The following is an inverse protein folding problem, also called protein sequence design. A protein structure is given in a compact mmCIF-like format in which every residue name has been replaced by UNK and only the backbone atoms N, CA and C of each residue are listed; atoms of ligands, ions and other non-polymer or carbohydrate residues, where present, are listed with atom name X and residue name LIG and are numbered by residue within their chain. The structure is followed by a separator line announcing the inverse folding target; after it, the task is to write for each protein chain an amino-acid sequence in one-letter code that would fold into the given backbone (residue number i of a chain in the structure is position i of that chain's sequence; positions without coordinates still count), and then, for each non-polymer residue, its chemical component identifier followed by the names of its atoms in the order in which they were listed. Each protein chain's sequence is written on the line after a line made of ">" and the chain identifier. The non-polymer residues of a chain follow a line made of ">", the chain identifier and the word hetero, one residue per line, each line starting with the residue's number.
data_IF_955322130619
#
_entry.id   IF_955322130619
#
_cell.length_a   1.000
_cell.length_b   1.000
_cell.length_c   1.000
_cell.angle_alpha   90.00
_cell.angle_beta   90.00
_cell.angle_gamma   90.00
#
_symmetry.space_group_name_H-M   'P 1'
#
loop_
_entity.id
_entity.type
_entity.pdbx_description
1 polymer ?
#
# COMPACT_ATOMS: atom_id res chain seq x y z
N UNK A 1 -24.00 -18.07 1.24
CA UNK A 1 -23.01 -18.57 0.07
C UNK A 1 -21.52 -18.25 0.33
N UNK A 2 -20.87 -18.83 0.72
CA UNK A 2 -19.23 -17.79 1.05
C UNK A 2 -18.26 -18.44 0.71
N UNK A 3 -18.20 -20.60 0.63
CA UNK A 3 -16.38 -20.63 0.75
C UNK A 3 -16.70 -20.75 -0.54
N UNK A 4 -15.10 -19.60 -0.64
CA UNK A 4 -14.30 -19.83 -2.06
C UNK A 4 -14.62 -18.75 -2.65
N UNK A 5 -14.48 -17.81 -2.43
CA UNK A 5 -14.97 -16.27 -2.84
C UNK A 5 -13.70 -15.53 -3.02
N UNK A 6 -12.98 -15.91 -1.72
CA UNK A 6 -11.46 -15.10 -1.18
C UNK A 6 -12.20 -13.68 -0.64
N UNK A 7 -13.17 -13.55 -0.67
CA UNK A 7 -13.74 -12.38 0.55
C UNK A 7 -14.49 -13.04 1.84
N UNK A 8 -14.12 -12.29 2.85
CA UNK A 8 -14.30 -12.50 4.29
C UNK A 8 -15.32 -11.42 4.39
N UNK A 9 -16.56 -11.77 4.80
CA UNK A 9 -17.70 -10.36 6.04
C UNK A 9 -17.55 -10.49 7.04
N UNK A 10 -16.64 -9.45 7.79
CA UNK A 10 -16.87 -9.40 9.30
C UNK A 10 -17.53 -8.91 9.91
N UNK A 11 -18.81 -8.89 9.38
CA UNK A 11 -20.23 -7.67 9.72
C UNK A 11 -20.89 -6.83 9.15
N UNK A 12 -20.51 -6.65 7.51
CA UNK A 12 -20.59 -5.70 6.88
C UNK A 12 -19.65 -5.28 6.47
N UNK A 13 -18.44 -5.49 6.60
CA UNK A 13 -16.87 -5.13 6.17
C UNK A 13 -16.85 -6.07 5.65
N UNK A 14 -16.61 -5.83 4.04
CA UNK A 14 -15.97 -7.42 3.33
C UNK A 14 -14.34 -7.08 3.18
N UNK A 15 -14.02 -7.91 3.15
CA UNK A 15 -12.17 -7.58 3.45
C UNK A 15 -11.34 -8.97 2.31
N UNK A 16 -10.89 -8.50 1.10
CA UNK A 16 -10.30 -10.09 0.39
C UNK A 16 -8.33 -9.45 0.28
N UNK A 17 -7.83 -10.32 0.00
CA UNK A 17 -6.56 -10.76 -0.25
C UNK A 17 -6.45 -10.33 -2.12
N UNK A 18 -5.40 -9.23 -2.08
CA UNK A 18 -4.64 -8.57 -3.60
C UNK A 18 -2.81 -8.99 -3.29
N UNK A 19 -2.96 -10.26 -4.10
CA UNK A 19 -1.54 -10.64 -4.57
C UNK A 19 -0.77 -10.35 -5.95
N UNK A 20 -1.36 -9.42 -6.65
CA UNK A 20 -1.27 -8.64 -7.83
C UNK A 20 -0.66 -7.23 -7.42
N UNK A 21 -0.05 -6.43 -8.42
CA UNK A 21 0.51 -5.79 -8.04
C UNK A 21 1.45 -4.75 -9.62
N UNK A 22 1.32 -3.80 -9.32
CA UNK A 22 2.04 -2.68 -10.26
C UNK A 22 3.49 -2.29 -9.04
N UNK A 23 4.56 -2.30 -9.88
CA UNK A 23 5.69 -1.64 -9.02
C UNK A 23 5.81 -0.06 -9.30
N UNK A 24 5.75 0.74 -8.48
CA UNK A 24 5.87 2.09 -8.22
C UNK A 24 7.72 2.60 -8.23
N UNK A 25 8.45 1.50 -7.43
CA UNK A 25 9.61 2.46 -6.96
C UNK A 25 10.69 1.61 -6.46
N UNK A 26 11.97 1.38 -6.91
CA UNK A 26 13.20 0.48 -6.32
C UNK A 26 13.85 1.28 -5.78
N UNK A 27 15.03 1.45 -4.35
CA UNK A 27 16.49 1.12 -4.11
C UNK A 27 16.44 0.09 -4.58
N UNK A 28 17.98 0.35 -5.03
CA UNK A 28 18.89 -0.93 -4.67
C UNK A 28 20.62 -0.65 -4.37
N UNK A 29 20.18 -0.28 -2.96
CA UNK A 29 20.83 -0.65 -1.69
C UNK A 29 20.42 -0.42 -0.41
N UNK A 30 20.75 -0.58 0.52
CA UNK A 30 20.40 -0.66 2.06
C UNK A 30 19.83 -1.80 2.12
N UNK A 31 18.89 -2.16 3.32
CA UNK A 31 17.81 -2.99 3.34
C UNK A 31 18.79 -4.71 3.90
N UNK A 32 18.49 -5.59 3.51
CA UNK A 32 19.13 -7.13 3.21
C UNK A 32 19.60 -7.55 2.37
N UNK A 33 20.75 -8.10 2.79
CA UNK A 33 22.42 -8.10 1.60
C UNK A 33 23.04 -6.68 1.04
N UNK A 34 22.05 -5.57 1.36
CA UNK A 34 22.92 -4.58 0.55
C UNK A 34 21.96 -4.42 -1.33
N UNK A 35 20.91 -4.87 -0.85
CA UNK A 35 20.23 -4.96 -2.21
C UNK A 35 18.85 -3.83 -2.61
N UNK A 36 18.81 -3.23 -1.49
CA UNK A 36 17.37 -2.48 -1.02
C UNK A 36 16.06 -2.84 -1.63
N UNK A 37 14.71 -2.40 -1.78
CA UNK A 37 13.36 -2.68 -1.33
C UNK A 37 13.15 -2.33 -2.88
N UNK A 38 11.87 -3.25 -3.18
CA UNK A 38 10.65 -2.49 -4.16
C UNK A 38 9.67 -2.55 -3.64
N UNK A 39 8.81 -0.96 -3.57
CA UNK A 39 7.74 -1.02 -3.44
C UNK A 39 6.60 -1.20 -4.42
N UNK A 40 5.05 -1.55 -3.77
CA UNK A 40 3.98 -1.94 -5.03
C UNK A 40 3.17 -1.68 -4.42
N UNK A 41 1.92 -0.78 -5.23
CA UNK A 41 0.65 -0.64 -5.21
C UNK A 41 -0.38 -1.52 -6.04
N UNK A 42 -1.11 -2.42 -5.15
CA UNK A 42 -2.11 -3.79 -5.43
C UNK A 42 -2.91 -3.17 -6.66
N UNK A 43 -3.45 -4.33 -7.78
CA UNK A 43 -3.57 -4.14 -9.01
C UNK A 43 -4.72 -4.90 -8.84
N UNK A 44 -5.78 -4.80 -9.69
CA UNK A 44 -6.72 -5.68 -10.09
C UNK A 44 -7.82 -5.32 -8.53
N UNK A 45 -7.74 -4.33 -7.97
CA UNK A 45 -8.74 -4.10 -7.00
C UNK A 45 -10.53 -4.48 -7.20
N UNK A 46 -11.51 -5.44 -6.50
CA UNK A 46 -12.36 -5.73 -6.94
C UNK A 46 -12.98 -4.56 -6.74
N UNK A 47 -14.62 -3.87 -7.56
CA UNK A 47 -15.36 -2.80 -7.70
C UNK A 47 -15.70 -3.03 -5.62
N UNK A 48 -15.48 -1.54 -5.90
CA UNK A 48 -16.08 -0.92 -4.41
C UNK A 48 -15.23 -1.25 -2.91
N UNK A 49 -13.78 -1.89 -3.65
CA UNK A 49 -12.65 -2.59 -2.28
C UNK A 49 -11.96 -0.97 -2.65
N UNK A 50 -11.37 -1.09 -1.49
CA UNK A 50 -9.71 -0.06 -1.22
C UNK A 50 -9.14 -0.07 -0.80
N UNK A 51 -7.80 -0.52 -0.99
CA UNK A 51 -6.38 -0.63 -0.44
C UNK A 51 -6.65 -0.65 0.44
N UNK A 52 -5.67 -1.45 1.35
CA UNK A 52 -5.49 -0.78 3.00
C UNK A 52 -4.49 -0.13 2.85
N UNK A 53 -3.45 -0.29 2.10
CA UNK A 53 -1.66 -0.12 1.62
C UNK A 53 -1.07 -0.40 1.38
N UNK A 54 -0.08 0.17 0.37
CA UNK A 54 0.64 -0.28 -0.22
C UNK A 54 1.72 -1.98 0.59
N UNK A 55 2.47 -2.36 -0.51
CA UNK A 55 3.41 -3.65 -0.50
C UNK A 55 4.96 -3.21 -0.92
N UNK A 56 6.04 -3.71 0.10
CA UNK A 56 7.22 -3.47 -0.12
C UNK A 56 7.99 -5.10 0.44
N UNK A 57 8.87 -4.90 -0.82
CA UNK A 57 9.89 -6.29 0.34
C UNK A 57 11.30 -6.34 -0.52
N UNK A 58 12.31 -7.15 0.40
CA UNK A 58 13.52 -7.07 -0.54
C UNK A 58 14.07 -7.79 -1.56
N UNK A 59 15.16 -6.92 -2.35
CA UNK A 59 15.07 -6.69 -3.79
C UNK A 59 15.57 -8.39 -4.63
N UNK A 60 16.24 -8.84 -2.88
CA UNK A 60 16.58 -10.11 -3.02
C UNK A 60 15.46 -11.69 -2.82
N UNK A 61 14.19 -11.47 -3.39
CA UNK A 61 13.54 -12.44 -3.06
C UNK A 61 12.51 -12.18 -4.25
N UNK A 62 11.95 -13.01 -4.95
CA UNK A 62 10.33 -13.44 -5.74
C UNK A 62 9.41 -12.86 -5.46
N UNK A 63 8.55 -12.24 -5.94
CA UNK A 63 7.41 -11.15 -5.45
C UNK A 63 6.18 -12.68 -4.83
N UNK A 64 6.38 -12.33 -3.79
CA UNK A 64 5.27 -13.43 -2.50
C UNK A 64 4.23 -12.87 -2.16
N UNK A 65 4.17 -11.39 -1.61
CA UNK A 65 3.24 -10.86 -0.58
C UNK A 65 1.90 -10.35 -0.79
N UNK A 66 1.09 -10.22 -0.16
CA UNK A 66 -0.29 -10.11 -0.10
C UNK A 66 -0.44 -8.24 0.30
N UNK A 67 -1.36 -7.78 0.18
CA UNK A 67 -2.11 -7.04 1.19
C UNK A 67 -3.73 -6.85 1.09
N UNK A 68 -4.30 -6.07 2.27
CA UNK A 68 -5.57 -6.16 2.48
C UNK A 68 -5.90 -4.98 1.38
N UNK A 69 -7.62 -5.54 0.82
CA UNK A 69 -8.58 -4.44 0.61
C UNK A 69 -9.95 -4.58 1.13
N UNK A 70 -10.62 -4.21 0.69
CA UNK A 70 -11.72 -3.74 2.24
C UNK A 70 -13.01 -2.89 1.49
N UNK A 71 -14.01 -3.41 1.71
CA UNK A 71 -15.48 -2.85 1.06
C UNK A 71 -16.20 -2.52 2.29
N UNK A 72 -16.82 -1.61 2.57
CA UNK A 72 -17.68 -0.95 3.98
C UNK A 72 -19.25 -0.97 3.12
N UNK A 73 -19.77 -2.22 3.44
CA UNK A 73 -21.06 -2.26 2.83
C UNK A 73 -22.05 -2.07 4.58
N UNK A 74 -21.44 -1.71 5.59
CA UNK A 74 -22.39 -1.18 6.57
C UNK A 74 -22.14 0.76 7.09
N UNK A 75 -21.62 1.38 5.97
CA UNK A 75 -21.42 2.83 5.92
C UNK A 75 -20.77 3.31 7.31
N UNK A 76 -19.40 2.62 7.80
CA UNK A 76 -19.15 3.44 8.87
C UNK A 76 -17.72 2.58 9.37
N UNK A 77 -17.29 1.20 8.63
CA UNK A 77 -15.93 1.07 9.14
C UNK A 77 -15.02 1.33 7.97
N UNK A 78 -14.94 2.08 7.18
CA UNK A 78 -14.16 2.84 6.26
C UNK A 78 -14.36 4.19 6.14
N UNK A 79 -12.94 4.70 6.16
CA UNK A 79 -13.24 5.83 5.55
C UNK A 79 -12.27 6.46 4.72
N UNK A 80 -12.47 7.86 3.96
CA UNK A 80 -11.08 8.26 3.59
C UNK A 80 -9.82 9.11 3.84
N UNK A 81 -8.75 9.12 4.30
CA UNK A 81 -8.27 9.83 4.98
C UNK A 81 -8.25 11.90 4.47
N UNK A 82 -8.33 12.14 5.72
CA UNK A 82 -8.29 13.84 5.60
C UNK A 82 -7.38 14.78 5.12
N UNK A 83 -6.26 14.00 4.85
CA UNK A 83 -4.74 14.28 4.47
C UNK A 83 -3.78 13.38 4.51
N UNK A 84 -2.63 13.51 4.67
CA UNK A 84 -1.33 12.87 4.41
C UNK A 84 -0.07 13.84 5.02
N UNK A 85 0.29 12.78 5.84
CA UNK A 85 2.04 13.50 6.46
C UNK A 85 3.08 12.61 5.33
N UNK A 86 4.19 13.21 4.79
CA UNK A 86 5.09 12.83 4.68
C UNK A 86 6.59 12.09 5.00
N UNK A 87 6.39 10.92 5.41
CA UNK A 87 7.13 10.49 6.30
C UNK A 87 8.55 10.31 5.92
N UNK A 88 8.94 10.02 4.54
CA UNK A 88 10.02 9.71 3.91
C UNK A 88 9.91 10.53 2.39
N UNK A 89 11.23 10.64 1.81
CA UNK A 89 11.76 10.67 0.48
C UNK A 89 12.68 10.72 -0.32
N UNK A 90 13.43 9.66 -1.26
CA UNK A 90 14.34 9.69 -1.69
C UNK A 90 14.95 11.07 -2.66
N UNK A 91 13.81 12.07 -2.77
CA UNK A 91 14.46 13.40 -3.19
C UNK A 91 15.88 14.13 -2.35
N UNK A 92 16.74 14.75 -3.32
CA UNK A 92 17.71 14.64 -3.13
C UNK A 92 18.72 14.24 -1.98
N UNK A 93 18.42 12.80 -1.58
CA UNK A 93 19.19 11.72 -1.49
C UNK A 93 20.49 11.09 -2.34
N UNK A 94 21.35 10.95 -1.92
CA UNK A 94 21.93 10.24 -3.03
C UNK A 94 22.13 8.40 -3.01
N UNK A 95 21.06 8.06 -3.06
CA UNK A 95 21.17 6.51 -3.27
C UNK A 95 20.98 5.94 -4.42
N UNK A 96 21.14 4.79 -4.40
CA UNK A 96 21.26 4.00 -5.60
C UNK A 96 19.79 3.40 -5.32
N UNK A 97 19.33 3.79 -6.65
CA UNK A 97 17.57 4.13 -6.80
C UNK A 97 17.23 3.81 -8.34
N UNK A 98 15.72 3.49 -8.45
CA UNK A 98 15.65 3.64 -9.70
C UNK A 98 15.27 5.49 -10.27
N UNK A 99 14.54 5.38 -11.69
CA UNK A 99 14.97 6.70 -12.35
C UNK A 99 14.39 7.72 -11.93
N UNK A 100 13.04 7.84 -10.97
CA UNK A 100 12.06 8.49 -10.30
C UNK A 100 12.35 8.50 -8.93
N UNK A 101 12.21 8.99 -7.89
CA UNK A 101 12.03 9.30 -6.28
C UNK A 101 10.83 8.89 -6.02
N UNK A 102 10.67 8.33 -5.21
CA UNK A 102 10.09 7.97 -3.72
C UNK A 102 9.40 8.68 -3.07
N UNK A 103 8.67 8.64 -2.74
CA UNK A 103 7.83 9.45 -1.66
C UNK A 103 6.85 8.20 -0.36
N UNK A 104 6.79 8.52 1.00
CA UNK A 104 6.33 7.49 1.34
C UNK A 104 5.33 8.11 2.04
N UNK A 105 3.90 8.03 2.26
CA UNK A 105 3.32 8.87 2.86
C UNK A 105 2.13 8.08 3.75
N UNK A 106 2.18 8.23 5.19
CA UNK A 106 1.17 8.13 6.38
C UNK A 106 0.00 9.21 6.46
N UNK A 107 -1.36 8.22 5.37
CA UNK A 107 -2.99 8.64 6.03
C UNK A 107 -3.05 9.51 7.21
N UNK A 108 -3.50 10.43 7.36
CA UNK A 108 -4.01 10.73 8.42
C UNK A 108 -5.55 10.45 8.35
N UNK A 109 -5.86 9.95 8.93
CA UNK A 109 -7.29 9.43 9.25
C UNK A 109 -8.01 10.19 9.95
N UNK A 110 -9.49 10.47 9.79
CA UNK A 110 -10.77 10.96 10.50
C UNK A 110 -10.90 10.34 12.16
N UNK A 111 -11.31 11.33 13.13
CA UNK A 111 -11.55 11.19 14.32
C UNK A 111 -12.16 9.54 14.26
N UNK A 112 -11.81 8.65 14.99
CA UNK A 112 -12.41 7.33 15.68
C UNK A 112 -12.09 6.38 14.25
N UNK A 113 -10.54 6.61 13.32
CA UNK A 113 -10.24 5.71 12.60
C UNK A 113 -8.87 5.69 12.74
N UNK A 114 -8.56 4.53 12.22
CA UNK A 114 -6.92 4.49 12.11
C UNK A 114 -6.23 4.30 10.38
N UNK A 115 -5.48 4.36 10.07
CA UNK A 115 -4.95 4.06 9.25
C UNK A 115 -3.89 2.49 9.37
N UNK A 116 -4.13 1.98 8.26
CA UNK A 116 -3.58 0.00 8.53
C UNK A 116 -2.29 0.29 7.77
N UNK A 117 -1.90 1.19 6.91
CA UNK A 117 -0.61 1.11 5.96
C UNK A 117 0.00 2.43 5.06
N UNK A 118 1.10 2.37 4.84
CA UNK A 118 1.00 4.03 4.07
C UNK A 118 0.69 3.52 2.40
N UNK A 119 1.25 4.72 2.03
CA UNK A 119 1.14 5.11 0.75
C UNK A 119 2.55 5.14 -0.21
N UNK A 120 3.01 5.11 -1.08
CA UNK A 120 3.77 5.20 -1.92
C UNK A 120 3.45 5.94 -3.29
N UNK A 121 4.46 6.78 -3.70
CA UNK A 121 4.41 7.51 -4.99
C UNK A 121 5.48 8.15 -5.58
N UNK A 122 5.41 8.23 -7.13
CA UNK A 122 6.71 8.74 -7.75
C UNK A 122 6.56 10.32 -7.80
N UNK A 123 5.34 11.18 -7.60
CA UNK A 123 5.20 12.50 -7.16
C UNK A 123 5.31 13.46 -5.82
N UNK A 124 5.96 13.98 -6.02
CA UNK A 124 5.68 14.95 -4.65
C UNK A 124 4.29 15.29 -4.29
N UNK A 125 3.47 15.57 -4.93
CA UNK A 125 2.30 15.76 -4.52
C UNK A 125 1.36 14.76 -3.83
N UNK A 126 0.83 15.20 -2.78
CA UNK A 126 -0.16 14.24 -1.63
C UNK A 126 -1.08 13.20 -2.87
N UNK A 127 -1.24 12.19 -2.35
CA UNK A 127 -1.85 10.91 -2.88
C UNK A 127 -3.52 11.28 -2.56
#
# INVERSE_FOLDING_TARGET
>A
SGFGSGIIDLGGLKVSQISTFNKIWTTLEGGQDDLGATFFEPTGIPQGFFPLGHYSQPNNKPLFGWVLVAKDESNGALKNPIDYTLVWTSKSQKIKQDKDDGYIWLPIAPNGYSPLGHIVTTSPEKP
#
